data_IF_475960232462
#
_entry.id   IF_475960232462
#
_cell.length_a   1.000
_cell.length_b   1.000
_cell.length_c   1.000
_cell.angle_alpha   90.00
_cell.angle_beta   90.00
_cell.angle_gamma   90.00
#
_symmetry.space_group_name_H-M   'P 1'
#
loop_
_entity.id
_entity.type
_entity.pdbx_description
1 polymer ?
#
# COMPACT_ATOMS: atom_id res chain seq x y z
N UNK A 1 -23.25 -9.32 -0.76
CA UNK A 1 -22.38 -8.43 -1.34
C UNK A 1 -21.07 -7.54 -0.51
N UNK A 2 -20.35 -6.75 -0.99
CA UNK A 2 -19.16 -6.41 0.09
C UNK A 2 -18.83 -5.10 -0.84
N UNK A 3 -17.92 -4.11 -0.10
CA UNK A 3 -17.21 -3.41 -0.18
C UNK A 3 -15.54 -3.40 -0.20
N UNK A 4 -15.29 -2.83 -1.59
CA UNK A 4 -13.69 -2.51 -1.86
C UNK A 4 -13.37 -1.09 -2.48
N UNK A 5 -12.34 -0.85 -2.04
CA UNK A 5 -11.68 0.98 -2.63
C UNK A 5 -11.34 0.67 -4.11
N UNK A 6 -11.54 1.18 -4.59
CA UNK A 6 -10.38 1.73 -6.07
C UNK A 6 -9.63 2.84 -5.48
N UNK A 7 -8.72 3.11 -6.27
CA UNK A 7 -7.40 4.20 -6.46
C UNK A 7 -7.33 4.51 -7.38
N UNK A 8 -8.00 6.10 -7.58
CA UNK A 8 -7.83 6.83 -8.91
C UNK A 8 -6.94 7.40 -8.60
N UNK A 9 -5.40 8.02 -9.91
CA UNK A 9 -4.82 8.68 -9.71
C UNK A 9 -5.06 10.59 -9.65
N UNK A 10 -4.48 10.77 -9.03
CA UNK A 10 -4.93 12.49 -8.93
C UNK A 10 -4.26 13.06 -10.10
N UNK A 11 -4.47 14.58 -9.94
CA UNK A 11 -4.67 15.51 -11.23
C UNK A 11 -2.89 15.76 -11.07
N UNK A 12 -2.82 17.20 -11.63
CA UNK A 12 -1.40 17.68 -11.82
C UNK A 12 -1.16 18.89 -10.50
N UNK A 13 -2.11 18.57 -9.79
CA UNK A 13 -2.09 19.50 -8.54
C UNK A 13 -2.81 18.50 -7.46
N UNK A 14 -2.85 18.93 -6.22
CA UNK A 14 -3.62 18.43 -5.04
C UNK A 14 -3.11 17.22 -4.23
N UNK A 15 -4.21 16.55 -4.20
CA UNK A 15 -3.70 15.05 -3.48
C UNK A 15 -3.37 14.48 -4.78
N UNK A 16 -2.68 13.53 -3.94
CA UNK A 16 -1.88 12.05 -5.17
C UNK A 16 -3.18 11.25 -5.85
N UNK A 17 -3.87 10.66 -4.84
CA UNK A 17 -4.94 9.66 -5.33
C UNK A 17 -6.30 10.24 -4.38
N UNK A 18 -7.62 9.73 -5.46
CA UNK A 18 -8.85 9.50 -4.52
C UNK A 18 -9.16 8.11 -4.50
N UNK A 19 -9.76 8.01 -3.10
CA UNK A 19 -10.47 6.27 -2.95
C UNK A 19 -11.81 6.62 -3.30
N UNK A 20 -12.04 5.43 -4.23
CA UNK A 20 -13.43 5.03 -4.23
C UNK A 20 -14.18 4.36 -3.88
N UNK A 21 -14.80 3.87 -2.90
CA UNK A 21 -15.70 2.42 -2.27
C UNK A 21 -16.69 2.06 -3.54
N UNK A 22 -16.20 0.65 -3.78
CA UNK A 22 -17.12 0.30 -4.94
C UNK A 22 -17.80 -1.12 -4.01
N UNK A 23 -19.50 -0.85 -4.54
CA UNK A 23 -20.39 -2.38 -3.79
C UNK A 23 -20.33 -3.34 -5.21
N UNK A 24 -19.87 -4.68 -4.47
CA UNK A 24 -20.04 -5.14 -5.67
C UNK A 24 -20.67 -6.55 -5.09
N UNK A 25 -20.90 -8.42 -5.67
CA UNK A 25 -21.57 -9.28 -5.31
C UNK A 25 -19.70 -9.69 -4.71
N UNK A 26 -19.97 -10.33 -3.89
CA UNK A 26 -18.94 -10.87 -3.45
C UNK A 26 -19.16 -12.51 -3.34
N UNK A 27 -18.07 -13.27 -4.16
CA UNK A 27 -18.15 -14.90 -4.19
C UNK A 27 -17.28 -15.64 -3.22
N UNK A 28 -18.01 -15.90 -2.25
CA UNK A 28 -16.96 -16.66 -1.24
C UNK A 28 -15.96 -17.62 -1.29
N UNK A 29 -14.74 -17.90 -1.13
CA UNK A 29 -14.21 -18.65 -1.24
C UNK A 29 -12.41 -18.57 -1.35
N UNK A 30 -11.34 -19.36 -1.15
CA UNK A 30 -10.37 -19.18 -0.92
C UNK A 30 -9.25 -19.42 -1.96
N UNK A 31 -9.84 -20.18 -3.13
CA UNK A 31 -9.45 -20.55 -3.97
C UNK A 31 -9.21 -19.34 -4.97
N UNK A 32 -8.42 -19.60 -5.62
CA UNK A 32 -7.87 -18.35 -6.96
C UNK A 32 -8.86 -18.18 -7.79
N UNK A 33 -9.42 -19.13 -8.50
CA UNK A 33 -10.78 -18.57 -8.75
C UNK A 33 -11.85 -17.99 -8.53
N UNK A 34 -12.02 -18.37 -7.89
CA UNK A 34 -12.81 -17.49 -6.59
C UNK A 34 -12.49 -15.57 -6.40
N UNK A 35 -11.33 -15.67 -6.26
CA UNK A 35 -10.43 -13.96 -6.19
C UNK A 35 -11.04 -13.52 -7.37
N UNK A 36 -10.32 -14.33 -8.57
CA UNK A 36 -10.53 -13.62 -10.24
C UNK A 36 -12.09 -13.38 -10.50
N UNK A 37 -12.78 -14.32 -9.81
CA UNK A 37 -14.51 -13.92 -10.37
C UNK A 37 -14.82 -12.57 -9.04
N UNK A 38 -14.04 -12.46 -8.14
CA UNK A 38 -13.96 -11.20 -7.72
C UNK A 38 -13.78 -10.06 -8.21
N UNK A 39 -12.69 -10.21 -8.67
CA UNK A 39 -12.14 -8.62 -9.38
C UNK A 39 -12.88 -8.66 -10.69
N UNK A 40 -13.72 -9.44 -11.26
CA UNK A 40 -14.22 -9.26 -12.49
C UNK A 40 -15.80 -8.62 -11.48
N UNK A 41 -16.03 -9.06 -11.09
CA UNK A 41 -17.06 -8.23 -9.92
C UNK A 41 -17.24 -6.75 -9.87
N UNK A 42 -16.18 -6.90 -9.46
CA UNK A 42 -15.76 -5.30 -8.56
C UNK A 42 -15.20 -4.10 -9.74
N UNK A 43 -14.97 -4.92 -10.72
CA UNK A 43 -14.47 -4.22 -12.14
C UNK A 43 -15.93 -3.61 -12.88
N UNK A 44 -16.70 -4.43 -12.57
CA UNK A 44 -17.75 -4.37 -13.66
C UNK A 44 -18.29 -3.66 -12.95
N UNK A 45 -18.52 -3.46 -11.68
CA UNK A 45 -19.02 -2.17 -11.16
C UNK A 45 -18.78 -1.31 -10.69
N UNK A 46 -17.19 -1.02 -10.70
CA UNK A 46 -16.91 0.18 -11.40
C UNK A 46 -16.75 1.10 -12.65
N UNK A 47 -16.39 0.18 -13.52
CA UNK A 47 -17.30 0.24 -14.94
C UNK A 47 -18.55 1.61 -15.23
N UNK A 48 -19.30 0.78 -14.10
CA UNK A 48 -21.03 1.23 -13.96
C UNK A 48 -20.69 3.04 -13.07
N UNK A 49 -19.83 3.13 -12.40
CA UNK A 49 -19.31 4.53 -11.49
C UNK A 49 -18.19 5.28 -13.03
N UNK A 50 -17.63 4.88 -14.23
CA UNK A 50 -17.51 5.78 -14.97
C UNK A 50 -15.89 5.17 -14.75
N UNK A 51 -15.73 4.08 -14.17
CA UNK A 51 -13.82 3.52 -14.36
C UNK A 51 -13.71 2.53 -15.69
N UNK A 52 -13.30 2.95 -16.55
CA UNK A 52 -13.68 1.82 -17.79
C UNK A 52 -12.32 0.74 -17.33
N UNK A 53 -11.03 1.44 -17.65
CA UNK A 53 -10.08 0.46 -17.40
C UNK A 53 -9.44 0.64 -15.82
N UNK A 54 -9.13 -0.80 -15.22
CA UNK A 54 -9.01 -0.82 -14.25
C UNK A 54 -7.65 -1.67 -14.02
N UNK A 55 -6.38 -1.55 -13.57
CA UNK A 55 -5.64 -2.76 -13.33
C UNK A 55 -6.11 -3.07 -11.80
N UNK A 56 -6.32 -4.63 -11.57
CA UNK A 56 -5.83 -4.75 -10.27
C UNK A 56 -4.32 -5.42 -10.09
N UNK A 57 -3.57 -4.40 -9.15
CA UNK A 57 -2.46 -4.90 -8.90
C UNK A 57 -2.36 -5.88 -7.49
N UNK A 58 -2.49 -7.20 -8.11
CA UNK A 58 -2.26 -8.03 -6.92
C UNK A 58 -1.85 -9.33 -7.49
N UNK A 59 -1.34 -10.60 -7.13
CA UNK A 59 -1.43 -11.73 -7.47
C UNK A 59 -2.71 -12.55 -8.01
N UNK A 60 -3.79 -12.08 -8.15
CA UNK A 60 -4.75 -12.45 -8.52
C UNK A 60 -4.95 -11.56 -9.88
N UNK A 61 -4.41 -10.99 -10.67
CA UNK A 61 -4.81 -10.19 -11.55
C UNK A 61 -4.46 -10.89 -13.01
N UNK A 62 -5.73 -10.72 -13.63
CA UNK A 62 -5.02 -11.47 -14.94
C UNK A 62 -3.97 -10.66 -16.25
N UNK A 63 -4.00 -9.30 -15.73
CA UNK A 63 -3.01 -8.55 -16.09
C UNK A 63 -1.52 -9.14 -15.90
N UNK A 64 -1.03 -9.24 -16.77
CA UNK A 64 0.95 -9.83 -16.32
C UNK A 64 1.42 -8.36 -15.38
N UNK A 65 1.41 -6.96 -16.19
CA UNK A 65 1.45 -5.97 -15.22
C UNK A 65 0.99 -5.86 -13.95
N UNK A 66 -0.12 -6.10 -13.17
CA UNK A 66 -1.14 -6.10 -12.70
C UNK A 66 -0.60 -7.18 -11.03
N UNK A 67 -0.07 -8.47 -11.98
CA UNK A 67 1.02 -9.55 -11.10
C UNK A 67 2.29 -9.19 -10.81
N UNK A 68 2.91 -8.32 -11.72
CA UNK A 68 4.75 -8.05 -11.53
C UNK A 68 4.11 -7.01 -10.51
N UNK A 69 3.60 -5.97 -10.48
CA UNK A 69 3.10 -4.99 -9.61
C UNK A 69 2.84 -5.04 -8.05
N UNK A 70 2.78 -6.39 -8.14
CA UNK A 70 2.56 -6.87 -6.44
C UNK A 70 3.39 -7.28 -5.63
N UNK A 71 3.02 -6.54 -4.28
CA UNK A 71 4.20 -6.61 -3.13
C UNK A 71 4.57 -8.21 -2.81
N UNK A 72 3.78 -8.93 -3.43
CA UNK A 72 4.17 -10.36 -2.75
C UNK A 72 5.32 -10.85 -4.03
N UNK A 73 5.52 -10.36 -4.71
CA UNK A 73 5.95 -10.50 -6.52
C UNK A 73 7.00 -9.54 -7.01
N UNK A 74 7.01 -8.48 -6.82
CA UNK A 74 7.96 -7.55 -7.28
C UNK A 74 9.11 -8.05 -6.46
N UNK A 75 10.34 -8.16 -7.34
CA UNK A 75 11.80 -8.16 -7.13
C UNK A 75 12.39 -6.96 -6.68
N UNK A 76 12.99 -6.30 -6.19
CA UNK A 76 13.54 -5.40 -6.05
C UNK A 76 15.07 -5.09 -5.27
N UNK A 77 15.81 -4.35 -5.42
CA UNK A 77 17.21 -4.17 -4.73
C UNK A 77 17.19 -2.90 -3.79
N UNK A 78 16.98 -2.46 -2.89
CA UNK A 78 16.59 -1.10 -2.41
C UNK A 78 17.99 -1.23 -1.77
N UNK A 79 18.91 -0.28 -1.46
CA UNK A 79 19.92 -0.55 -0.75
C UNK A 79 21.19 -1.51 -0.20
N UNK A 80 21.35 -2.68 -1.28
CA UNK A 80 21.96 -3.78 -1.40
C UNK A 80 21.24 -4.94 -0.70
N UNK A 81 19.94 -4.80 -0.72
CA UNK A 81 18.70 -5.92 -0.02
C UNK A 81 18.33 -6.07 -1.59
N UNK A 82 18.05 -7.54 -1.67
CA UNK A 82 17.55 -7.92 -3.05
C UNK A 82 16.32 -8.83 -2.12
N UNK A 83 14.98 -8.42 -2.44
CA UNK A 83 14.14 -9.16 -1.78
C UNK A 83 12.63 -8.65 -2.55
N UNK A 84 11.19 -8.81 -1.82
CA UNK A 84 10.52 -8.56 -2.41
C UNK A 84 9.52 -7.11 -1.38
N UNK A 85 9.12 -6.26 -2.17
CA UNK A 85 8.54 -5.24 -1.31
C UNK A 85 7.72 -5.60 0.45
N UNK A 86 6.92 -6.78 0.15
CA UNK A 86 6.66 -7.10 1.44
C UNK A 86 7.42 -7.47 2.48
N UNK A 87 8.26 -8.05 1.94
CA UNK A 87 9.63 -8.83 3.18
C UNK A 87 9.94 -7.34 3.76
N UNK A 88 10.56 -6.51 2.70
CA UNK A 88 11.27 -5.52 3.28
C UNK A 88 10.10 -4.41 4.23
N UNK A 89 8.96 -4.45 4.09
CA UNK A 89 7.90 -3.41 4.66
C UNK A 89 7.67 -4.17 6.34
N UNK A 90 7.83 -5.48 6.06
CA UNK A 90 7.62 -6.65 7.36
C UNK A 90 8.80 -6.26 8.23
N UNK A 91 10.37 -6.78 7.53
CA UNK A 91 11.35 -6.45 8.29
C UNK A 91 11.58 -5.31 9.12
N UNK A 92 11.16 -3.90 8.29
CA UNK A 92 11.39 -2.91 8.70
C UNK A 92 10.79 -2.45 9.93
N UNK A 93 9.79 -2.68 10.27
CA UNK A 93 8.49 -2.53 11.29
C UNK A 93 9.69 -2.46 12.51
N UNK A 94 9.05 -1.53 13.54
CA UNK A 94 10.06 -1.00 15.00
C UNK A 94 8.75 -1.06 15.86
N UNK A 95 8.33 -2.21 16.49
CA UNK A 95 7.18 -2.03 17.73
C UNK A 95 7.49 -1.73 19.01
N UNK A 96 6.66 -1.23 19.75
CA UNK A 96 6.91 -0.74 21.49
C UNK A 96 7.92 -2.03 22.09
N UNK A 97 7.98 -3.41 22.10
CA UNK A 97 8.76 -4.20 22.60
C UNK A 97 9.54 -5.00 21.26
N UNK A 98 9.91 -4.43 20.23
CA UNK A 98 11.18 -5.00 19.44
C UNK A 98 10.72 -4.37 18.17
N UNK A 99 12.45 -4.85 17.41
CA UNK A 99 12.86 -4.82 15.91
C UNK A 99 13.60 -3.56 15.71
N UNK A 100 14.13 -3.64 14.36
CA UNK A 100 13.62 -3.60 13.33
C UNK A 100 13.66 -5.71 13.52
N UNK A 101 12.71 -6.12 12.64
CA UNK A 101 13.46 -7.56 12.03
C UNK A 101 13.82 -8.13 10.94
N UNK A 102 15.58 -7.67 11.04
CA UNK A 102 16.02 -7.48 9.46
C UNK A 102 15.89 -9.27 8.82
N UNK A 103 16.25 -10.38 10.14
CA UNK A 103 16.32 -11.33 9.68
C UNK A 103 15.14 -12.04 9.31
N UNK A 104 13.87 -11.54 8.73
CA UNK A 104 13.05 -11.74 8.47
C UNK A 104 13.11 -11.14 6.54
N UNK A 105 14.34 -10.48 6.57
CA UNK A 105 14.34 -9.72 4.97
C UNK A 105 14.09 -11.08 3.55
N UNK A 106 14.26 -12.32 3.93
CA UNK A 106 14.87 -13.64 3.39
C UNK A 106 13.77 -14.34 3.56
N UNK A 107 12.93 -14.15 4.21
CA UNK A 107 11.18 -15.21 3.84
C UNK A 107 10.77 -15.26 2.41
N UNK A 108 9.71 -15.87 2.64
CA UNK A 108 8.76 -15.80 1.62
C UNK A 108 7.79 -14.45 2.02
N UNK A 109 6.91 -13.71 1.25
CA UNK A 109 6.30 -12.95 1.63
C UNK A 109 4.70 -13.05 2.71
N UNK A 110 4.78 -14.50 2.23
CA UNK A 110 4.06 -15.05 3.16
C UNK A 110 4.22 -15.48 4.64
N UNK A 111 5.73 -15.87 4.82
CA UNK A 111 6.51 -16.23 6.24
C UNK A 111 6.51 -15.45 7.00
N UNK A 112 6.99 -13.83 6.17
CA UNK A 112 7.56 -12.55 6.48
C UNK A 112 6.02 -11.95 7.40
N UNK A 113 5.01 -12.19 6.65
CA UNK A 113 3.77 -11.15 6.91
C UNK A 113 3.03 -12.27 8.04
N UNK A 114 3.28 -13.20 8.47
CA UNK A 114 2.69 -13.77 9.07
C UNK A 114 3.67 -14.12 10.55
N UNK A 115 5.30 -13.49 10.27
CA UNK A 115 5.80 -13.61 11.80
C UNK A 115 5.66 -13.42 12.93
N UNK A 116 4.67 -12.52 12.82
CA UNK A 116 4.35 -11.16 13.54
C UNK A 116 2.94 -12.01 14.43
N UNK A 117 2.10 -12.75 13.87
CA UNK A 117 0.41 -13.21 13.61
C UNK A 117 0.03 -13.57 15.42
N UNK A 118 1.62 -14.59 15.78
CA UNK A 118 1.48 -15.04 17.24
C UNK A 118 2.11 -13.90 18.45
N UNK A 119 3.00 -13.08 18.00
CA UNK A 119 3.64 -12.57 18.78
C UNK A 119 2.85 -10.75 19.08
N UNK A 120 2.89 -10.66 20.62
CA UNK A 120 2.24 -9.46 21.50
C UNK A 120 3.44 -8.33 21.83
N UNK A 121 3.87 -7.85 20.31
CA UNK A 121 4.89 -7.17 20.11
C UNK A 121 4.30 -5.48 20.97
N UNK A 122 3.31 -4.83 20.85
CA UNK A 122 2.73 -4.04 20.90
C UNK A 122 2.42 -2.98 19.89
N UNK A 123 2.89 -1.87 19.60
CA UNK A 123 1.85 -1.16 18.60
C UNK A 123 3.19 -0.52 18.03
N UNK A 124 3.02 -0.54 16.48
CA UNK A 124 4.18 -0.06 15.64
C UNK A 124 4.66 1.79 16.00
N UNK A 125 5.27 1.73 16.37
CA UNK A 125 6.12 3.23 16.71
C UNK A 125 6.84 3.88 15.42
N UNK A 126 7.66 3.28 14.53
CA UNK A 126 8.18 3.67 13.00
C UNK A 126 8.70 2.62 12.65
N UNK A 127 9.18 2.66 11.27
CA UNK A 127 10.01 1.50 10.55
C UNK A 127 11.63 2.23 10.87
N UNK A 128 12.18 1.27 10.64
CA UNK A 128 13.87 1.08 10.41
C UNK A 128 14.29 0.42 9.37
N UNK A 129 14.77 0.80 8.51
CA UNK A 129 15.39 0.37 6.86
C UNK A 129 16.40 1.00 6.82
N UNK A 130 18.01 0.29 7.27
CA UNK A 130 19.05 0.51 7.13
C UNK A 130 19.81 1.19 7.69
N UNK A 131 19.34 1.11 9.43
CA UNK A 131 19.73 2.32 10.04
C UNK A 131 19.24 3.32 10.18
N UNK A 132 18.03 3.59 9.03
CA UNK A 132 17.26 5.12 9.77
C UNK A 132 15.64 4.65 9.58
N UNK A 133 15.83 5.57 10.81
CA UNK A 133 14.51 5.56 11.64
C UNK A 133 13.68 6.77 10.54
N UNK A 134 12.10 5.93 10.03
CA UNK A 134 10.90 6.32 9.28
C UNK A 134 9.52 6.63 10.42
N UNK A 135 9.09 7.75 9.79
CA UNK A 135 7.98 7.83 10.84
C UNK A 135 6.75 6.97 10.18
N UNK A 136 5.61 6.43 11.26
CA UNK A 136 4.47 6.02 11.05
C UNK A 136 3.51 6.73 10.62
N UNK A 137 3.46 8.12 10.17
CA UNK A 137 2.29 8.79 10.08
C UNK A 137 3.04 10.07 8.34
N UNK A 138 2.02 9.71 7.69
CA UNK A 138 0.52 9.12 7.47
C UNK A 138 1.18 7.29 7.27
N UNK A 139 -0.09 6.54 8.12
CA UNK A 139 0.19 5.00 8.29
C UNK A 139 0.57 4.23 7.10
N UNK A 140 0.47 4.80 5.73
CA UNK A 140 0.94 3.89 4.93
C UNK A 140 2.35 5.09 4.16
N UNK A 141 2.24 6.00 4.32
CA UNK A 141 3.47 6.51 4.06
C UNK A 141 4.63 5.83 3.52
N UNK A 142 5.10 4.88 4.95
CA UNK A 142 6.49 4.06 4.52
C UNK A 142 6.53 3.37 3.70
N UNK A 143 4.84 2.47 3.39
CA UNK A 143 4.73 1.42 2.37
C UNK A 143 4.76 1.81 1.32
N UNK A 144 4.14 3.16 0.90
CA UNK A 144 3.82 3.85 -0.20
C UNK A 144 5.36 4.16 -1.02
N UNK A 145 6.13 4.47 -0.02
CA UNK A 145 7.79 5.05 -0.48
C UNK A 145 8.63 4.01 -0.56
N UNK A 146 8.22 2.34 0.08
CA UNK A 146 8.87 1.24 -0.67
C UNK A 146 8.35 1.49 -1.99
N UNK A 147 7.51 1.61 -2.57
CA UNK A 147 7.12 1.07 -3.51
C UNK A 147 7.74 2.26 -5.04
N UNK A 148 7.72 3.36 -4.49
CA UNK A 148 8.27 4.64 -5.09
C UNK A 148 9.07 4.15 -5.47
N UNK A 149 10.38 3.91 -4.64
CA UNK A 149 11.76 3.55 -4.30
C UNK A 149 11.77 2.40 -5.41
N UNK A 150 11.39 1.44 -5.15
CA UNK A 150 11.56 0.10 -6.25
C UNK A 150 10.46 0.78 -7.49
N UNK A 151 10.37 1.46 -8.13
CA UNK A 151 9.71 1.77 -9.20
C UNK A 151 10.18 3.05 -9.80
N UNK A 152 10.92 4.04 -9.31
CA UNK A 152 11.61 4.68 -9.89
C UNK A 152 12.51 4.73 -11.31
N UNK A 153 13.38 3.92 -11.18
CA UNK A 153 14.26 3.33 -11.84
C UNK A 153 13.60 2.85 -13.87
N UNK A 154 11.83 2.74 -13.40
CA UNK A 154 11.36 2.23 -14.55
C UNK A 154 10.42 3.18 -14.96
N UNK A 155 10.19 4.14 -14.40
CA UNK A 155 9.72 5.32 -14.50
C UNK A 155 8.86 5.98 -16.18
N UNK A 156 9.78 5.47 -17.40
CA UNK A 156 9.49 5.74 -18.43
C UNK A 156 8.22 4.47 -18.36
N UNK A 157 8.98 3.24 -18.75
CA UNK A 157 7.69 2.03 -19.16
C UNK A 157 6.65 1.96 -17.95
N UNK A 158 6.64 2.45 -16.74
CA UNK A 158 5.28 3.33 -15.81
C UNK A 158 4.08 3.76 -16.60
N UNK A 159 5.31 5.32 -17.26
CA UNK A 159 4.18 6.28 -17.41
C UNK A 159 3.42 5.72 -18.90
N UNK A 160 4.44 4.94 -19.60
CA UNK A 160 3.27 4.36 -20.98
C UNK A 160 2.29 3.58 -20.43
N UNK A 161 2.19 2.78 -19.69
CA UNK A 161 1.53 1.61 -19.44
C UNK A 161 0.23 2.18 -18.49
N UNK A 162 0.95 2.85 -16.91
CA UNK A 162 -0.40 3.23 -16.12
C UNK A 162 -1.03 4.13 -16.68
N UNK A 163 -0.87 5.00 -17.23
CA UNK A 163 -1.62 5.93 -18.12
C UNK A 163 -2.58 5.67 -19.06
N UNK A 164 -2.58 4.30 -19.13
CA UNK A 164 -3.86 3.47 -20.08
C UNK A 164 -5.27 2.80 -18.66
N UNK A 165 -4.91 3.26 -17.86
CA UNK A 165 -5.59 2.84 -16.44
C UNK A 165 -6.57 3.82 -15.86
N UNK A 166 -7.80 4.14 -15.56
CA UNK A 166 -8.26 5.16 -14.78
C UNK A 166 -8.25 4.78 -13.38
N UNK A 167 -7.90 3.51 -13.01
CA UNK A 167 -8.49 3.48 -11.38
C UNK A 167 -7.27 1.65 -11.45
N UNK A 168 -7.06 1.79 -10.21
CA UNK A 168 -6.45 0.53 -9.32
C UNK A 168 -6.88 0.14 -8.34
N UNK A 169 -7.12 -1.51 -8.34
CA UNK A 169 -7.46 -2.24 -7.34
C UNK A 169 -6.66 -3.31 -6.80
N UNK A 170 -7.21 -3.66 -5.49
CA UNK A 170 -6.64 -5.05 -4.97
C UNK A 170 -7.59 -5.66 -4.05
N UNK A 171 -8.01 -6.60 -4.92
CA UNK A 171 -9.22 -7.44 -4.09
C UNK A 171 -8.74 -8.40 -2.49
N UNK A 172 -7.59 -8.31 -2.64
CA UNK A 172 -7.13 -9.51 -1.35
C UNK A 172 -7.65 -7.58 -0.22
N UNK A 173 -7.16 -6.63 -0.57
CA UNK A 173 -7.07 -5.37 0.54
C UNK A 173 -8.58 -5.22 0.53
N UNK A 174 -8.69 -5.28 2.57
CA UNK A 174 -9.72 -5.17 2.67
C UNK A 174 -9.63 -4.05 4.14
N UNK A 175 -10.06 -2.78 4.00
CA UNK A 175 -9.52 -1.27 4.96
C UNK A 175 -10.16 -1.48 5.95
N UNK A 176 -11.22 -2.27 6.46
CA UNK A 176 -11.16 -3.09 7.80
C UNK A 176 -10.66 -3.38 8.69
N UNK A 177 -9.31 -4.06 8.00
CA UNK A 177 -8.35 -4.73 8.65
C UNK A 177 -6.89 -4.25 8.17
N UNK A 178 -6.76 -3.33 7.21
CA UNK A 178 -5.21 -3.39 7.05
C UNK A 178 -5.35 -1.47 6.25
N UNK A 179 -4.26 -0.70 6.35
CA UNK A 179 -4.01 0.17 5.73
C UNK A 179 -3.32 0.07 4.76
N UNK A 180 -2.40 -0.51 4.46
CA UNK A 180 -1.66 -0.58 3.07
C UNK A 180 -2.42 -1.60 1.96
N UNK A 181 -2.34 -1.01 0.86
CA UNK A 181 -2.78 -1.49 -0.68
C UNK A 181 -1.62 -1.51 -1.20
N UNK A 182 -1.10 -2.28 -2.33
CA UNK A 182 -0.49 -1.96 -3.63
C UNK A 182 -0.87 -1.10 -4.53
N UNK A 183 -2.49 -1.56 -4.68
CA UNK A 183 -3.46 -0.13 -5.76
C UNK A 183 -3.18 1.72 -5.54
N UNK A 184 -2.84 1.45 -4.18
CA UNK A 184 -2.74 2.89 -3.64
C UNK A 184 -1.50 3.47 -3.99
N UNK A 185 -0.70 2.27 -3.54
CA UNK A 185 1.29 2.69 -3.78
C UNK A 185 1.01 3.14 -5.52
N UNK A 186 0.42 2.07 -6.68
CA UNK A 186 0.25 2.49 -7.68
C UNK A 186 -0.33 3.08 -8.46
N UNK A 187 -1.19 4.13 -8.10
CA UNK A 187 -2.23 5.12 -7.95
C UNK A 187 -1.17 7.05 -7.86
N UNK A 188 -0.59 6.41 -6.70
CA UNK A 188 0.17 7.44 -6.34
C UNK A 188 1.41 7.86 -7.07
N UNK A 189 2.37 6.61 -7.67
CA UNK A 189 3.22 6.59 -8.92
C UNK A 189 2.46 7.32 -9.96
N UNK A 190 1.66 6.08 -10.42
CA UNK A 190 1.02 7.11 -11.49
C UNK A 190 0.82 9.16 -11.64
N UNK A 191 0.08 9.36 -10.49
CA UNK A 191 0.67 10.67 -10.03
C UNK A 191 2.01 11.44 -10.04
N UNK A 192 2.81 10.95 -9.33
CA UNK A 192 4.23 11.35 -9.48
C UNK A 192 4.84 11.66 -10.95
N UNK A 193 4.58 9.94 -11.08
CA UNK A 193 4.87 10.33 -12.94
C UNK A 193 4.39 11.57 -14.16
N UNK A 194 2.86 11.97 -13.59
CA UNK A 194 1.92 12.97 -14.52
C UNK A 194 2.94 14.16 -14.25
N UNK A 195 3.36 14.24 -12.95
CA UNK A 195 3.96 15.30 -12.23
C UNK A 195 5.32 15.90 -12.16
N UNK A 196 6.00 14.50 -12.57
CA UNK A 196 7.67 14.70 -13.02
C UNK A 196 8.18 14.90 -11.25
N UNK A 197 7.80 14.45 -10.78
CA UNK A 197 7.95 14.53 -9.14
C UNK A 197 8.38 12.78 -8.44
N UNK A 198 8.35 11.87 -9.41
CA UNK A 198 8.79 10.45 -8.94
C UNK A 198 10.02 10.27 -8.31
N UNK A 199 10.87 11.04 -8.90
CA UNK A 199 12.34 10.51 -8.29
C UNK A 199 12.62 11.44 -7.30
N UNK A 200 12.20 12.49 -7.18
CA UNK A 200 12.26 13.53 -6.21
C UNK A 200 11.87 12.70 -4.81
N UNK A 201 10.64 12.51 -4.98
CA UNK A 201 10.23 11.91 -3.58
C UNK A 201 10.63 10.23 -3.62
N UNK A 202 11.02 9.77 -4.31
CA UNK A 202 11.36 8.11 -3.90
C UNK A 202 12.89 8.38 -3.42
N UNK A 203 13.30 9.61 -3.47
CA UNK A 203 14.59 9.86 -3.16
C UNK A 203 14.41 10.41 -1.35
N UNK A 204 13.50 11.36 -1.21
CA UNK A 204 13.35 11.78 0.07
C UNK A 204 12.09 11.16 0.50
N UNK A 205 12.03 10.67 1.81
CA UNK A 205 10.76 10.39 2.39
C UNK A 205 9.97 11.18 3.18
N UNK A 206 10.57 12.44 3.50
CA UNK A 206 10.12 13.50 4.10
C UNK A 206 9.58 14.83 2.93
N UNK A 207 10.06 14.68 1.88
CA UNK A 207 9.54 15.45 0.34
C UNK A 207 8.43 14.21 0.15
N UNK A 208 8.05 13.27 0.07
CA UNK A 208 7.10 12.62 -0.36
C UNK A 208 6.23 12.43 0.93
N UNK A 209 6.64 12.15 2.06
CA UNK A 209 5.44 12.17 3.31
C UNK A 209 4.58 14.07 3.24
N UNK A 210 5.41 15.14 2.71
CA UNK A 210 4.51 16.17 2.69
C UNK A 210 3.68 16.09 1.16
N UNK A 211 3.67 15.40 0.53
CA UNK A 211 2.63 15.42 -0.83
C UNK A 211 1.49 14.40 -0.15
N UNK A 212 1.50 14.08 1.38
CA UNK A 212 0.41 13.18 1.47
C UNK A 212 -0.47 13.64 3.20
N UNK A 213 -0.23 15.46 3.09
CA UNK A 213 -0.83 16.01 4.03
C UNK A 213 -2.05 16.13 4.54
N UNK A 214 -3.15 15.12 4.07
CA UNK A 214 -3.78 14.69 4.75
C UNK A 214 -3.48 13.67 5.90
N UNK A 215 -3.34 13.84 7.26
CA UNK A 215 -3.62 12.57 8.01
C UNK A 215 -4.95 11.62 7.96
N UNK A 216 -5.04 10.60 6.95
CA UNK A 216 -5.26 9.80 6.55
C UNK A 216 -5.89 8.80 8.00
N UNK A 217 -6.44 9.78 9.06
CA UNK A 217 -7.07 8.96 10.17
C UNK A 217 -8.11 8.25 9.67
N UNK A 218 -7.76 7.04 9.09
CA UNK A 218 -8.76 5.94 9.08
C UNK A 218 -8.76 5.09 10.63
N UNK A 219 -10.11 4.60 10.62
CA UNK A 219 -9.80 3.83 12.08
C UNK A 219 -9.67 2.62 12.01
N UNK A 220 -8.59 2.18 11.32
CA UNK A 220 -7.96 0.92 10.70
C UNK A 220 -7.92 -0.21 12.02
N UNK A 221 -7.94 -1.17 12.61
CA UNK A 221 -7.52 -1.89 13.72
C UNK A 221 -5.86 -1.79 14.33
N UNK A 222 -5.45 -1.48 12.65
CA UNK A 222 -4.11 -1.43 13.40
C UNK A 222 -3.86 0.70 14.05
N UNK A 223 -4.71 0.72 13.62
CA UNK A 223 -4.61 2.64 14.07
C UNK A 223 -5.29 2.29 15.56
N UNK A 224 -6.06 1.23 15.69
CA UNK A 224 -6.95 1.73 17.37
C UNK A 224 -5.66 0.90 18.53
N UNK A 225 -4.84 0.30 17.80
CA UNK A 225 -3.37 -0.13 17.99
C UNK A 225 -2.58 1.36 17.98
N UNK A 226 -2.72 2.61 18.43
CA UNK A 226 -2.29 3.74 18.09
C UNK A 226 -2.66 5.15 18.32
N UNK A 227 -3.63 4.88 18.87
CA UNK A 227 -4.60 6.37 19.33
C UNK A 227 -5.41 6.07 20.57
N UNK A 228 -5.03 5.28 21.51
CA UNK A 228 -5.39 5.09 22.80
C UNK A 228 -4.87 5.80 23.68
N UNK A 229 -4.60 6.90 23.46
CA UNK A 229 -4.27 7.65 24.98
C UNK A 229 -3.66 9.13 24.46
N UNK A 230 -4.83 10.42 23.38
CA UNK A 230 -4.38 11.12 24.30
C UNK A 230 -5.52 12.03 23.47
N UNK A 231 -6.60 11.56 24.59
CA UNK A 231 -7.21 12.14 25.15
C UNK A 231 -7.99 12.08 26.86
N UNK A 232 -7.54 12.53 27.84
CA UNK A 232 -7.72 12.51 29.14
C UNK A 232 -6.72 12.66 30.30
N UNK A 233 -6.04 14.14 29.94
CA UNK A 233 -5.89 14.95 31.07
C UNK A 233 -5.39 16.31 30.75
N UNK A 234 -6.35 17.17 30.68
CA UNK A 234 -6.35 18.33 30.81
C UNK A 234 -7.79 18.75 31.08
N UNK A 235 -8.62 18.35 32.64
CA UNK A 235 -8.83 19.35 33.30
C UNK A 235 -9.08 18.97 34.72
N UNK A 236 -8.26 19.21 35.60
CA UNK A 236 -8.40 19.44 37.17
C UNK A 236 -8.02 20.00 37.71
N UNK A 237 -9.14 21.36 37.35
CA UNK A 237 -9.36 22.41 38.46
C UNK A 237 -10.78 23.04 38.18
#
# INVERSE_FOLDING_TARGET
MAFRPIFVPGSTKGALFKEVSVQFNWHRGMAASQKKKNVAELHAEASFLGFGEILEVSTKSDSELGRRLSAFRLDVELSGISSKIECIYQASKVFEKGGPFEEIVHLSPLEAKRYFKARKLGLIKCFSFKGQRYENLPFHAFYDWLFLRALAEHKLFLSERLSRFDAFSDIEFNPSKSINTQARSVAIIATLIKRDQLDACASDFDFFRAHLEKIEKKTSTQIQLGLGSFEAEKSKK
#
